data_IF_148861794375
#
_entry.id   IF_148861794375
#
_cell.length_a   1.000
_cell.length_b   1.000
_cell.length_c   1.000
_cell.angle_alpha   90.00
_cell.angle_beta   90.00
_cell.angle_gamma   90.00
#
_symmetry.space_group_name_H-M   'P 1'
#
loop_
_entity.id
_entity.type
_entity.pdbx_description
1 polymer ?
#
# COMPACT_ATOMS: atom_id res chain seq x y z
N UNK A 1 -1.93 30.10 27.75
CA UNK A 1 -2.89 30.66 26.97
C UNK A 1 -3.96 31.29 26.93
N UNK A 2 -3.70 33.07 26.55
CA UNK A 2 -4.62 33.79 27.54
C UNK A 2 -6.12 34.07 26.61
N UNK A 3 -7.09 34.37 26.87
CA UNK A 3 -8.38 34.46 26.15
C UNK A 3 -8.42 35.29 25.86
N UNK A 4 -8.71 35.79 24.54
CA UNK A 4 -9.03 36.86 23.72
C UNK A 4 -9.72 38.37 24.53
N UNK A 5 -9.55 38.98 24.23
CA UNK A 5 -9.90 39.99 25.66
C UNK A 5 -11.70 40.10 25.31
N UNK A 6 -12.17 39.58 23.99
CA UNK A 6 -13.82 40.48 23.97
C UNK A 6 -14.69 38.83 24.06
N UNK A 7 -13.86 37.79 24.67
CA UNK A 7 -14.85 37.00 25.24
C UNK A 7 -14.94 36.69 26.99
N UNK A 8 -15.92 36.54 27.45
CA UNK A 8 -15.71 36.46 28.93
C UNK A 8 -15.54 34.86 29.25
N UNK A 9 -14.51 34.49 29.99
CA UNK A 9 -14.76 33.11 30.58
C UNK A 9 -15.95 32.93 30.73
N UNK A 10 -16.88 33.45 31.57
CA UNK A 10 -18.11 32.52 31.47
C UNK A 10 -18.99 32.32 30.56
N UNK A 11 -18.67 33.30 29.41
CA UNK A 11 -19.62 33.20 27.99
C UNK A 11 -18.82 31.89 27.82
N UNK A 12 -17.63 31.61 27.58
CA UNK A 12 -16.69 30.61 27.43
C UNK A 12 -17.18 29.21 27.47
N UNK A 13 -17.17 29.19 28.99
CA UNK A 13 -17.33 27.83 29.52
C UNK A 13 -18.86 27.15 29.09
N UNK A 14 -19.40 28.26 29.52
CA UNK A 14 -21.12 28.07 29.19
C UNK A 14 -21.29 27.43 27.77
N UNK A 15 -20.52 27.93 26.84
CA UNK A 15 -21.00 27.70 25.11
C UNK A 15 -20.40 26.51 24.94
N UNK A 16 -19.24 25.89 25.73
CA UNK A 16 -18.33 24.64 25.69
C UNK A 16 -19.08 23.70 26.07
N UNK A 17 -19.86 23.75 27.43
CA UNK A 17 -20.88 23.02 27.95
C UNK A 17 -21.99 22.75 27.27
N UNK A 18 -22.44 23.61 26.81
CA UNK A 18 -23.57 23.04 25.70
C UNK A 18 -23.06 22.39 24.74
N UNK A 19 -22.34 22.89 23.69
CA UNK A 19 -21.91 22.23 23.32
C UNK A 19 -21.45 20.23 23.34
N UNK A 20 -20.57 20.76 24.25
CA UNK A 20 -20.31 19.06 24.65
C UNK A 20 -21.55 18.23 24.90
N UNK A 21 -22.66 18.79 25.70
CA UNK A 21 -23.85 18.16 25.80
C UNK A 21 -24.69 17.48 24.65
N UNK A 22 -24.70 18.39 23.47
CA UNK A 22 -25.17 17.94 22.57
C UNK A 22 -24.70 17.36 21.85
N UNK A 23 -22.79 17.27 21.43
CA UNK A 23 -22.03 16.53 20.34
C UNK A 23 -21.88 14.91 21.34
N UNK A 24 -21.84 14.62 22.77
CA UNK A 24 -21.64 14.14 23.37
C UNK A 24 -22.92 12.48 22.79
N UNK A 25 -23.74 12.78 22.37
CA UNK A 25 -24.63 11.78 22.36
C UNK A 25 -24.69 11.28 20.67
N UNK A 26 -23.56 11.70 19.93
CA UNK A 26 -23.10 11.00 18.68
C UNK A 26 -21.45 10.83 18.82
N UNK A 27 -20.40 11.67 19.63
CA UNK A 27 -19.45 11.54 19.81
C UNK A 27 -18.38 11.27 20.70
N UNK A 28 -19.63 11.06 21.68
CA UNK A 28 -18.76 11.17 23.24
C UNK A 28 -18.63 9.49 23.69
N UNK A 29 -19.55 8.61 23.22
CA UNK A 29 -18.13 7.33 23.76
C UNK A 29 -16.97 7.24 22.80
N UNK A 30 -16.60 7.52 21.80
CA UNK A 30 -15.25 7.26 21.19
C UNK A 30 -14.25 8.30 21.92
N UNK A 31 -14.70 9.05 23.09
CA UNK A 31 -13.76 10.21 23.69
C UNK A 31 -13.45 9.78 25.21
N UNK A 32 -14.12 8.33 26.16
CA UNK A 32 -14.51 7.75 26.79
C UNK A 32 -15.74 8.58 27.76
N UNK A 33 -15.75 9.12 28.76
CA UNK A 33 -16.26 10.20 30.07
C UNK A 33 -17.24 10.73 29.08
N UNK A 34 -18.48 11.63 29.70
CA UNK A 34 -18.58 13.24 29.67
C UNK A 34 -17.63 14.11 29.59
N UNK A 35 -16.98 14.21 30.94
CA UNK A 35 -16.12 14.98 31.33
C UNK A 35 -14.77 14.84 30.13
N UNK A 36 -14.52 14.19 29.80
CA UNK A 36 -13.23 13.46 29.30
C UNK A 36 -13.41 14.61 27.89
N UNK A 37 -14.97 13.99 27.02
CA UNK A 37 -15.37 14.75 25.89
C UNK A 37 -15.56 15.99 25.60
N UNK A 38 -15.76 16.63 27.50
CA UNK A 38 -15.89 18.07 27.40
C UNK A 38 -14.65 18.95 27.62
N UNK A 39 -13.88 18.37 28.56
CA UNK A 39 -12.40 18.80 28.47
C UNK A 39 -11.40 18.83 26.52
N UNK A 40 -12.23 17.74 25.98
CA UNK A 40 -11.65 17.80 24.40
C UNK A 40 -12.39 18.98 23.61
N UNK A 41 -13.76 19.21 23.83
CA UNK A 41 -14.36 20.12 23.35
C UNK A 41 -13.62 21.43 23.26
N UNK A 42 -13.32 21.27 25.36
CA UNK A 42 -12.88 22.87 24.87
C UNK A 42 -11.30 23.13 24.85
N UNK A 43 -10.81 21.89 24.55
CA UNK A 43 -9.50 22.60 23.49
C UNK A 43 -9.45 22.93 22.17
N UNK A 44 -10.15 22.01 21.38
CA UNK A 44 -10.33 22.57 19.88
C UNK A 44 -11.27 23.62 19.98
N UNK A 45 -12.50 24.35 20.90
CA UNK A 45 -12.84 25.15 21.20
C UNK A 45 -11.86 26.80 21.36
N UNK A 46 -10.58 26.13 22.33
CA UNK A 46 -9.30 27.42 22.55
C UNK A 46 -8.61 27.81 21.23
N UNK A 47 -8.17 26.43 20.40
CA UNK A 47 -7.53 26.68 19.44
C UNK A 47 -7.93 27.25 18.28
N UNK A 48 -9.70 27.54 18.42
CA UNK A 48 -10.07 27.83 17.24
C UNK A 48 -10.21 29.38 17.73
N UNK A 49 -10.10 30.06 19.03
CA UNK A 49 -10.52 31.21 19.24
C UNK A 49 -9.83 32.68 18.44
N UNK A 50 -8.06 32.21 18.44
CA UNK A 50 -7.77 33.21 17.74
C UNK A 50 -7.85 33.65 16.36
N UNK A 51 -9.09 32.82 15.81
CA UNK A 51 -9.49 33.06 14.65
C UNK A 51 -11.08 33.27 14.71
N UNK A 52 -11.85 33.47 15.84
CA UNK A 52 -13.34 33.81 16.03
C UNK A 52 -13.56 35.85 15.32
N UNK A 53 -14.28 35.99 15.07
CA UNK A 53 -14.76 37.63 14.74
C UNK A 53 -15.83 37.36 15.67
N UNK A 54 -15.70 38.94 16.68
CA UNK A 54 -16.89 39.08 17.31
C UNK A 54 -17.94 39.30 16.68
N UNK A 55 -17.66 40.08 15.29
CA UNK A 55 -19.52 40.45 14.78
C UNK A 55 -20.76 39.36 14.60
N UNK A 56 -20.16 38.00 14.62
CA UNK A 56 -20.78 36.61 14.76
C UNK A 56 -20.98 36.49 15.99
N UNK A 57 -22.05 35.48 16.16
CA UNK A 57 -22.34 34.54 17.88
C UNK A 57 -21.30 33.55 18.30
N UNK A 58 -20.83 33.44 19.24
CA UNK A 58 -19.65 32.85 19.94
C UNK A 58 -20.02 31.12 19.45
N UNK A 59 -21.32 30.94 19.92
CA UNK A 59 -22.20 29.60 19.94
C UNK A 59 -22.07 28.91 18.81
N UNK A 60 -22.37 29.99 17.57
CA UNK A 60 -22.52 29.06 16.14
C UNK A 60 -20.98 28.97 15.42
N UNK A 61 -19.88 29.76 16.26
CA UNK A 61 -19.09 29.44 15.52
C UNK A 61 -18.00 28.21 15.79
N UNK A 62 -17.86 28.39 17.06
CA UNK A 62 -17.62 27.61 18.52
C UNK A 62 -18.29 26.16 17.61
N UNK A 63 -19.88 25.76 17.76
CA UNK A 63 -20.08 24.51 17.68
C UNK A 63 -19.67 24.06 15.88
N UNK A 64 -19.70 24.86 15.35
CA UNK A 64 -19.07 24.59 13.79
C UNK A 64 -17.76 23.67 14.05
N UNK A 65 -17.10 24.96 14.41
CA UNK A 65 -15.61 24.24 14.86
C UNK A 65 -15.29 23.04 15.32
N UNK A 66 -15.62 23.07 16.18
CA UNK A 66 -16.15 21.86 17.37
C UNK A 66 -16.42 20.57 16.94
N UNK A 67 -17.41 20.50 16.45
CA UNK A 67 -18.27 19.73 15.67
C UNK A 67 -17.69 18.93 14.50
N UNK A 68 -16.40 19.97 13.47
CA UNK A 68 -15.98 19.20 12.71
C UNK A 68 -14.73 18.86 13.28
N UNK A 69 -14.24 19.17 14.35
CA UNK A 69 -13.24 18.67 15.10
C UNK A 69 -13.38 16.98 15.64
N UNK A 70 -14.67 17.08 15.74
CA UNK A 70 -15.19 15.55 16.38
C UNK A 70 -15.41 14.87 15.46
N UNK A 71 -16.06 15.05 14.38
CA UNK A 71 -16.15 14.43 13.27
C UNK A 71 -14.72 13.52 12.90
N UNK A 72 -13.50 14.58 12.49
CA UNK A 72 -12.36 14.19 12.23
C UNK A 72 -12.05 13.12 12.90
N UNK A 73 -12.03 13.66 14.27
CA UNK A 73 -11.25 12.60 15.24
C UNK A 73 -12.29 11.25 15.52
N UNK A 74 -13.54 11.36 15.25
CA UNK A 74 -14.40 10.06 15.15
C UNK A 74 -13.96 9.01 13.47
N UNK A 75 -13.47 10.08 12.08
CA UNK A 75 -12.80 9.25 11.02
C UNK A 75 -11.46 8.99 11.34
N UNK A 76 -10.98 9.47 12.26
CA UNK A 76 -9.54 8.98 12.20
C UNK A 76 -9.16 7.70 13.35
N UNK A 77 -10.20 7.45 14.57
CA UNK A 77 -10.43 6.26 15.00
C UNK A 77 -11.45 5.43 14.60
N UNK A 78 -11.75 5.43 13.39
CA UNK A 78 -12.94 4.44 13.28
C UNK A 78 -12.02 3.23 12.39
N UNK A 79 -11.27 2.47 13.15
CA UNK A 79 -11.17 1.11 13.07
C UNK A 79 -11.98 0.17 13.38
N UNK A 80 -11.45 -1.14 12.63
CA UNK A 80 -12.03 -1.98 13.10
C UNK A 80 -11.05 -2.91 14.10
N UNK A 81 -11.34 -2.28 15.66
CA UNK A 81 -10.65 -2.91 16.77
C UNK A 81 -9.90 -4.09 16.80
N UNK A 82 -10.79 -5.27 16.65
CA UNK A 82 -10.67 -6.76 16.48
C UNK A 82 -9.56 -7.04 15.32
N UNK A 83 -9.00 -7.69 15.34
CA UNK A 83 -7.81 -8.08 14.26
C UNK A 83 -8.35 -9.97 14.15
N UNK A 84 -8.96 -9.78 12.78
CA UNK A 84 -8.89 -11.35 12.22
C UNK A 84 -8.23 -12.17 12.82
N UNK A 85 -6.81 -12.42 12.85
CA UNK A 85 -5.62 -12.95 13.78
C UNK A 85 -4.77 -12.14 14.85
N UNK A 86 -4.80 -12.36 15.93
CA UNK A 86 -3.82 -11.69 17.32
C UNK A 86 -2.49 -11.79 16.82
N UNK A 87 -2.35 -13.15 16.20
CA UNK A 87 -0.56 -13.45 15.73
C UNK A 87 -0.43 -12.22 14.87
N UNK A 88 -0.70 -12.28 14.00
CA UNK A 88 -0.20 -11.30 12.79
C UNK A 88 -0.08 -9.61 12.96
N UNK A 89 -1.42 -9.67 13.74
CA UNK A 89 -1.51 -8.22 14.34
C UNK A 89 0.00 -7.77 15.57
N UNK A 90 0.92 -9.05 16.26
CA UNK A 90 1.80 -8.44 17.30
C UNK A 90 2.43 -8.90 16.76
N UNK A 91 2.87 -8.55 15.20
CA UNK A 91 4.06 -8.79 14.49
C UNK A 91 5.28 -10.42 14.09
N UNK A 92 3.83 -10.56 14.64
CA UNK A 92 4.38 -12.65 14.30
C UNK A 92 3.66 -13.54 13.22
N UNK A 93 3.92 -13.12 12.08
CA UNK A 93 3.35 -13.77 10.73
C UNK A 93 3.03 -15.12 10.90
N UNK A 94 1.64 -15.47 10.65
CA UNK A 94 1.16 -16.90 10.99
C UNK A 94 1.02 -17.80 9.69
N UNK A 95 1.62 -17.08 8.62
CA UNK A 95 1.65 -17.82 7.28
C UNK A 95 3.05 -18.99 6.98
N UNK A 96 3.43 -19.30 6.37
CA UNK A 96 3.67 -20.74 5.88
C UNK A 96 5.29 -20.02 6.03
N UNK A 97 5.43 -18.43 5.09
CA UNK A 97 6.84 -18.46 5.13
C UNK A 97 6.74 -17.30 5.75
N UNK A 98 6.61 -17.04 6.43
CA UNK A 98 7.04 -15.52 7.41
C UNK A 98 5.90 -14.57 6.88
N UNK A 99 4.63 -15.03 5.90
CA UNK A 99 4.29 -14.21 5.52
C UNK A 99 2.40 -14.00 6.74
N UNK A 100 1.98 -12.71 6.28
CA UNK A 100 0.60 -12.43 6.76
C UNK A 100 -0.33 -13.45 6.19
N UNK A 101 -1.41 -13.56 7.69
CA UNK A 101 -2.15 -14.96 6.56
C UNK A 101 -3.03 -13.78 5.96
N UNK A 102 -3.95 -14.17 5.01
CA UNK A 102 -5.33 -13.85 4.11
C UNK A 102 -6.23 -13.15 4.93
N UNK A 103 -6.29 -13.41 6.24
CA UNK A 103 -7.58 -13.00 6.64
C UNK A 103 -6.92 -11.62 7.69
N UNK A 104 -6.03 -11.59 7.66
CA UNK A 104 -5.43 -10.62 8.42
C UNK A 104 -4.84 -9.39 7.48
N UNK A 105 -4.59 -9.85 6.40
CA UNK A 105 -4.76 -9.03 4.68
C UNK A 105 -6.09 -8.21 4.68
N UNK A 106 -6.81 -9.40 4.70
CA UNK A 106 -8.50 -8.62 4.38
C UNK A 106 -8.79 -7.49 5.06
N UNK A 107 -8.59 -8.14 6.35
CA UNK A 107 -8.49 -7.08 7.48
C UNK A 107 -8.59 -5.93 7.40
N UNK A 108 -6.74 -5.80 7.15
CA UNK A 108 -6.31 -4.79 6.56
C UNK A 108 -6.64 -3.74 5.40
N UNK A 109 -6.94 -4.80 4.05
CA UNK A 109 -7.99 -3.76 3.51
C UNK A 109 -9.17 -3.26 3.72
N UNK A 110 -10.03 -3.92 4.35
CA UNK A 110 -11.22 -3.27 4.77
C UNK A 110 -11.19 -1.88 5.88
N UNK A 111 -9.97 -1.99 6.72
CA UNK A 111 -9.59 -0.73 7.30
C UNK A 111 -8.87 0.61 6.49
N UNK A 112 -8.31 -0.05 5.85
CA UNK A 112 -7.56 0.99 4.78
C UNK A 112 -8.71 1.30 3.98
N UNK A 113 -9.77 0.62 3.34
CA UNK A 113 -10.83 1.32 2.55
C UNK A 113 -11.89 2.12 3.47
N UNK A 114 -11.72 1.78 4.55
CA UNK A 114 -12.88 2.25 5.93
C UNK A 114 -12.28 3.51 6.13
N UNK A 115 -10.76 3.70 6.63
CA UNK A 115 -10.04 5.06 6.39
C UNK A 115 -10.23 5.82 5.67
N UNK A 116 -10.32 5.24 4.06
CA UNK A 116 -9.86 6.00 2.91
C UNK A 116 -11.33 6.70 2.48
N UNK A 117 -12.35 5.91 2.73
CA UNK A 117 -13.92 6.34 2.35
C UNK A 117 -14.03 7.66 4.18
N UNK A 118 -13.70 7.27 5.22
CA UNK A 118 -13.66 8.69 6.04
C UNK A 118 -12.60 9.73 5.66
N UNK A 119 -11.68 9.60 5.24
CA UNK A 119 -10.52 10.34 4.80
C UNK A 119 -10.37 10.36 3.20
N UNK A 120 -11.07 10.67 2.24
CA UNK A 120 -10.75 11.14 1.16
C UNK A 120 -9.53 11.75 0.93
N UNK A 121 -8.68 11.01 -0.01
CA UNK A 121 -7.39 11.66 -0.63
C UNK A 121 -7.72 13.44 -1.46
N UNK A 122 -7.39 14.47 -0.70
CA UNK A 122 -7.40 15.66 -1.45
C UNK A 122 -6.93 15.29 -2.91
N UNK A 123 -7.62 16.23 -3.80
CA UNK A 123 -7.25 16.20 -5.22
C UNK A 123 -5.81 16.42 -5.56
N UNK A 124 -5.01 17.36 -4.72
CA UNK A 124 -4.04 17.59 -4.80
C UNK A 124 -2.93 16.91 -4.52
N UNK A 125 -2.92 15.89 -3.85
CA UNK A 125 -2.07 14.68 -3.45
C UNK A 125 -2.40 13.64 -4.21
N UNK A 126 -3.30 13.52 -5.48
CA UNK A 126 -3.72 12.45 -6.30
C UNK A 126 -2.57 12.15 -7.31
N UNK A 127 -2.40 13.65 -7.59
CA UNK A 127 -1.79 13.58 -9.03
C UNK A 127 -0.23 13.39 -8.14
N UNK A 128 0.47 12.90 -7.40
CA UNK A 128 1.68 12.86 -6.40
C UNK A 128 2.03 11.46 -6.27
N UNK A 129 0.89 10.52 -6.14
CA UNK A 129 0.92 8.86 -5.83
C UNK A 129 -0.14 8.59 -7.32
N UNK A 130 -0.59 8.90 -8.57
CA UNK A 130 -0.96 8.34 -9.04
C UNK A 130 0.67 8.34 -10.24
N UNK A 131 1.31 7.44 -10.81
CA UNK A 131 2.77 7.72 -11.29
C UNK A 131 1.86 7.83 -12.53
N UNK A 132 2.97 8.51 -13.84
CA UNK A 132 2.63 8.90 -14.82
C UNK A 132 1.40 8.12 -15.64
N UNK A 133 0.07 8.51 -15.91
CA UNK A 133 -0.90 7.23 -16.13
C UNK A 133 -0.69 5.98 -17.10
N UNK A 134 -0.56 4.82 -17.27
CA UNK A 134 -0.20 3.90 -17.92
C UNK A 134 -1.20 4.17 -19.30
N UNK A 135 -2.29 4.61 -18.97
CA UNK A 135 -3.00 4.22 -19.44
C UNK A 135 -3.22 5.08 -21.63
N UNK A 136 -2.27 5.74 -21.26
CA UNK A 136 -1.99 6.84 -22.61
C UNK A 136 -0.43 5.79 -23.27
N UNK A 137 -0.15 5.44 -22.27
CA UNK A 137 1.21 4.45 -22.74
C UNK A 137 0.49 3.23 -23.79
N UNK A 138 -0.42 2.41 -23.00
CA UNK A 138 -0.52 1.19 -23.24
C UNK A 138 -1.95 1.76 -24.39
N UNK A 139 -2.45 2.75 -24.32
CA UNK A 139 -3.32 3.20 -25.93
C UNK A 139 -1.95 3.22 -27.05
N UNK A 140 -1.18 3.72 -26.81
CA UNK A 140 0.48 4.12 -27.69
C UNK A 140 0.76 2.74 -28.34
N UNK A 141 0.90 1.62 -27.18
CA UNK A 141 0.77 0.46 -27.40
C UNK A 141 0.33 -0.31 -28.02
N UNK A 142 -1.28 -0.05 -27.92
CA UNK A 142 -1.92 -0.98 -28.89
C UNK A 142 -2.09 -0.20 -30.14
N UNK A 143 -1.94 0.82 -30.68
CA UNK A 143 -1.73 1.90 -31.94
C UNK A 143 -0.55 1.06 -32.63
N UNK A 144 0.06 1.25 -31.66
CA UNK A 144 1.49 0.71 -32.64
C UNK A 144 1.27 -0.80 -33.48
N UNK A 145 0.81 -1.39 -32.24
CA UNK A 145 0.33 -2.72 -32.28
C UNK A 145 -0.38 -2.93 -33.71
N UNK A 146 -1.37 -2.56 -33.45
CA UNK A 146 -2.68 -2.31 -35.13
C UNK A 146 -1.93 -2.41 -35.94
N UNK A 147 -0.86 -1.52 -36.10
CA UNK A 147 -0.14 -0.73 -37.28
C UNK A 147 0.75 -2.01 -37.76
N UNK A 148 1.51 -2.71 -36.78
CA UNK A 148 2.27 -3.86 -37.01
C UNK A 148 1.52 -4.67 -37.81
N UNK A 149 0.59 -4.97 -37.34
CA UNK A 149 -0.15 -6.22 -37.55
C UNK A 149 -0.95 -6.34 -38.86
N UNK A 150 -1.37 -5.06 -38.91
CA UNK A 150 -1.72 -4.13 -40.92
C UNK A 150 -0.89 -4.00 -41.83
N UNK A 151 0.45 -3.88 -41.18
CA UNK A 151 1.43 -3.33 -42.51
C UNK A 151 2.60 -4.45 -42.53
N UNK A 152 2.64 -5.54 -41.91
CA UNK A 152 3.66 -6.38 -41.85
C UNK A 152 3.36 -7.53 -42.57
N UNK A 153 4.44 -7.76 -43.44
CA UNK A 153 4.29 -9.13 -44.55
C UNK A 153 3.78 -9.93 -43.96
N UNK A 154 2.78 -10.65 -44.54
CA UNK A 154 2.53 -12.17 -44.13
C UNK A 154 3.62 -13.30 -43.59
N UNK A 155 4.88 -13.29 -44.45
CA UNK A 155 5.94 -14.06 -44.20
C UNK A 155 6.18 -13.95 -43.10
N UNK A 156 6.83 -12.49 -42.35
CA UNK A 156 7.10 -12.03 -41.22
C UNK A 156 6.48 -12.29 -40.08
N UNK A 157 5.09 -12.32 -40.64
CA UNK A 157 4.13 -12.19 -38.99
C UNK A 157 4.16 -13.37 -38.78
N UNK A 158 4.64 -14.51 -38.77
CA UNK A 158 4.90 -15.59 -37.97
C UNK A 158 6.13 -15.11 -37.11
N UNK A 159 7.19 -15.19 -37.49
CA UNK A 159 8.16 -15.06 -36.73
C UNK A 159 8.28 -13.83 -35.82
N UNK A 160 7.51 -12.88 -36.25
CA UNK A 160 6.85 -11.71 -35.04
C UNK A 160 6.13 -12.24 -33.86
N UNK A 161 4.80 -12.75 -34.17
CA UNK A 161 4.49 -13.35 -33.22
C UNK A 161 5.19 -14.59 -32.32
N UNK A 162 5.73 -15.42 -32.75
CA UNK A 162 6.59 -15.42 -32.13
C UNK A 162 7.80 -14.78 -31.00
N UNK A 163 8.63 -14.15 -31.54
CA UNK A 163 9.26 -13.08 -30.97
C UNK A 163 8.00 -12.74 -29.50
N UNK A 164 7.01 -11.94 -30.33
CA UNK A 164 6.09 -11.48 -29.37
C UNK A 164 5.70 -12.85 -27.60
N UNK A 165 5.90 -13.60 -27.89
CA UNK A 165 5.72 -15.02 -27.59
C UNK A 165 7.01 -15.38 -26.40
N UNK A 166 8.20 -15.08 -27.03
CA UNK A 166 9.54 -15.38 -26.28
C UNK A 166 10.16 -16.23 -26.92
N UNK A 167 9.53 -16.81 -27.74
CA UNK A 167 10.36 -17.75 -28.41
C UNK A 167 11.55 -17.48 -29.30
N UNK A 168 12.06 -18.80 -29.66
CA UNK A 168 13.58 -18.32 -29.86
C UNK A 168 13.31 -18.71 -31.75
N UNK A 169 14.03 -17.60 -32.10
CA UNK A 169 13.96 -16.66 -33.86
C UNK A 169 15.32 -17.11 -34.13
N UNK A 170 15.53 -17.48 -35.31
CA UNK A 170 16.65 -17.54 -36.09
C UNK A 170 17.44 -15.91 -36.19
N UNK A 171 18.54 -15.34 -36.26
CA UNK A 171 19.52 -14.48 -35.88
C UNK A 171 18.99 -13.18 -37.33
N UNK A 172 18.76 -14.62 -38.80
CA UNK A 172 18.66 -13.67 -40.21
C UNK A 172 17.02 -13.25 -39.87
N UNK A 173 15.98 -14.14 -39.29
CA UNK A 173 14.66 -13.81 -39.34
C UNK A 173 14.39 -12.52 -38.39
N UNK A 174 15.00 -12.74 -37.37
CA UNK A 174 14.88 -11.57 -36.09
C UNK A 174 15.44 -10.21 -36.72
N UNK A 175 16.60 -10.28 -37.54
CA UNK A 175 17.05 -8.84 -38.42
C UNK A 175 15.84 -8.71 -39.41
N UNK A 176 15.40 -9.57 -40.06
CA UNK A 176 14.16 -9.35 -41.00
C UNK A 176 13.20 -8.44 -40.65
N UNK A 177 12.29 -8.97 -39.54
CA UNK A 177 11.33 -8.36 -38.48
C UNK A 177 11.73 -7.06 -38.34
N UNK A 178 12.97 -7.09 -37.44
CA UNK A 178 13.44 -5.53 -36.74
C UNK A 178 13.48 -4.61 -37.97
N UNK A 179 14.18 -4.88 -39.36
CA UNK A 179 13.83 -3.95 -40.16
C UNK A 179 12.41 -3.72 -40.79
N UNK A 180 11.85 -4.29 -40.90
CA UNK A 180 10.38 -4.37 -41.52
C UNK A 180 9.51 -3.94 -40.36
N UNK A 181 9.68 -3.85 -39.22
CA UNK A 181 9.36 -3.10 -38.02
C UNK A 181 9.71 -1.30 -38.03
N UNK A 182 10.84 -1.07 -37.94
CA UNK A 182 11.24 0.02 -37.98
C UNK A 182 11.13 0.52 -39.37
N UNK A 183 11.38 0.05 -40.41
CA UNK A 183 10.47 1.16 -41.93
C UNK A 183 9.23 0.90 -41.68
N UNK A 184 8.11 0.71 -40.70
CA UNK A 184 6.77 0.87 -40.57
C UNK A 184 7.18 2.11 -39.73
N UNK A 185 7.65 1.66 -38.77
CA UNK A 185 7.61 3.17 -37.66
C UNK A 185 8.85 4.33 -38.32
N UNK A 186 9.12 4.26 -39.23
CA UNK A 186 10.11 5.92 -39.94
C UNK A 186 11.27 5.75 -39.05
N UNK A 187 11.63 4.51 -38.66
CA UNK A 187 12.83 4.77 -37.78
C UNK A 187 14.02 4.47 -38.87
N UNK A 188 15.06 5.13 -38.71
CA UNK A 188 16.19 5.27 -39.34
C UNK A 188 17.30 3.89 -38.46
N UNK A 189 17.10 2.55 -39.39
CA UNK A 189 17.92 1.60 -38.65
C UNK A 189 19.43 1.60 -39.37
N UNK A 190 21.09 1.80 -38.40
CA UNK A 190 22.12 1.86 -39.27
C UNK A 190 22.08 0.83 -40.48
N UNK A 191 22.80 0.83 -41.03
CA UNK A 191 22.46 0.09 -42.39
C UNK A 191 24.08 -1.59 -41.79
N UNK A 192 24.05 -2.42 -42.06
CA UNK A 192 23.93 -3.61 -41.27
C UNK A 192 25.64 -3.43 -41.43
N UNK A 193 26.70 -3.57 -40.51
CA UNK A 193 28.02 -3.69 -41.20
C UNK A 193 27.98 -5.31 -42.18
N UNK A 194 28.36 -5.14 -43.38
CA UNK A 194 28.40 -6.40 -44.07
C UNK A 194 28.81 -7.17 -43.05
N UNK A 195 28.39 -8.80 -43.09
CA UNK A 195 28.86 -9.97 -42.36
C UNK A 195 30.12 -10.12 -42.97
N UNK A 196 30.71 -9.71 -41.99
CA UNK A 196 32.42 -9.98 -41.75
C UNK A 196 32.10 -11.81 -41.41
N UNK A 197 32.30 -12.08 -42.58
CA UNK A 197 32.80 -13.52 -42.91
C UNK A 197 33.82 -13.98 -41.81
N UNK A 198 33.71 -14.60 -40.54
CA UNK A 198 34.80 -14.91 -39.53
C UNK A 198 36.00 -15.43 -40.88
N UNK A 199 36.77 -14.99 -40.85
CA UNK A 199 38.16 -15.47 -41.70
C UNK A 199 38.62 -16.35 -40.55
N UNK A 200 38.06 -17.91 -41.50
CA UNK A 200 38.59 -19.14 -40.79
C UNK A 200 39.98 -19.32 -40.11
N UNK A 201 40.25 -18.48 -39.34
CA UNK A 201 41.95 -19.20 -38.67
C UNK A 201 41.59 -20.63 -38.43
N UNK A 202 42.35 -21.33 -38.82
CA UNK A 202 42.87 -22.60 -38.72
C UNK A 202 43.61 -22.68 -37.88
N UNK A 203 42.77 -22.36 -36.03
CA UNK A 203 43.48 -22.92 -35.23
C UNK A 203 43.74 -24.30 -35.27
N UNK A 204 45.27 -24.14 -35.23
CA UNK A 204 46.44 -24.94 -35.35
C UNK A 204 46.34 -25.70 -33.51
N UNK A 205 45.48 -26.93 -33.79
CA UNK A 205 45.35 -27.61 -31.99
C UNK A 205 46.69 -28.60 -31.82
N UNK A 206 47.43 -27.37 -30.89
CA UNK A 206 48.60 -28.04 -30.25
C UNK A 206 48.23 -28.59 -28.94
N UNK A 207 49.05 -29.92 -28.79
CA UNK A 207 48.53 -30.88 -27.93
C UNK A 207 49.13 -31.24 -26.58
N UNK A 208 49.08 -29.54 -26.17
CA UNK A 208 50.11 -29.32 -24.59
C UNK A 208 48.85 -29.06 -23.77
N UNK A 209 47.49 -28.80 -23.63
CA UNK A 209 46.88 -28.36 -22.44
C UNK A 209 46.13 -29.51 -21.39
N UNK A 210 47.22 -30.20 -21.26
CA UNK A 210 46.81 -31.28 -20.23
C UNK A 210 46.71 -30.75 -18.56
N UNK A 211 45.37 -30.84 -18.22
CA UNK A 211 44.52 -31.32 -16.92
C UNK A 211 45.01 -30.29 -16.07
N UNK A 212 44.61 -29.69 -15.34
CA UNK A 212 44.16 -29.44 -13.64
C UNK A 212 42.66 -29.61 -13.27
N UNK A 213 41.97 -30.76 -12.65
CA UNK A 213 40.84 -30.86 -12.31
C UNK A 213 40.89 -30.20 -10.77
N UNK A 214 41.03 -28.97 -10.08
CA UNK A 214 40.97 -28.83 -8.73
C UNK A 214 39.53 -28.10 -8.76
N UNK A 215 38.58 -28.74 -7.55
CA UNK A 215 37.49 -28.34 -7.49
C UNK A 215 36.19 -29.13 -6.43
N UNK A 216 36.72 -29.76 -5.84
CA UNK A 216 35.83 -30.85 -5.02
C UNK A 216 35.29 -29.63 -3.72
N UNK A 217 33.94 -29.15 -4.14
CA UNK A 217 32.97 -28.59 -3.68
C UNK A 217 32.43 -29.37 -2.65
N UNK A 218 33.16 -28.73 -1.01
CA UNK A 218 32.69 -29.29 0.23
C UNK A 218 31.22 -29.23 0.44
N UNK A 219 30.48 -30.48 0.18
CA UNK A 219 29.22 -30.32 0.76
C UNK A 219 28.72 -30.35 2.59
N UNK A 220 28.57 -29.06 2.52
CA UNK A 220 28.38 -28.98 4.15
C UNK A 220 26.92 -29.61 4.55
N UNK A 221 26.76 -30.48 5.05
CA UNK A 221 25.44 -31.12 5.73
C UNK A 221 25.52 -30.53 7.26
N UNK A 222 24.56 -29.48 6.87
CA UNK A 222 24.14 -28.75 8.09
C UNK A 222 23.08 -30.27 8.95
N UNK A 223 23.54 -30.26 9.79
CA UNK A 223 23.14 -31.65 10.58
C UNK A 223 22.24 -30.63 11.33
N UNK A 224 20.48 -30.66 11.33
CA UNK A 224 19.54 -30.56 12.29
C UNK A 224 19.63 -30.93 13.64
N UNK A 225 19.78 -30.11 14.39
CA UNK A 225 19.66 -30.36 15.88
C UNK A 225 18.35 -30.70 16.01
N UNK A 226 17.80 -31.89 17.34
CA UNK A 226 16.38 -31.70 17.69
C UNK A 226 16.21 -31.16 18.62
N UNK A 227 15.03 -30.10 18.55
CA UNK A 227 15.01 -28.99 19.32
C UNK A 227 13.97 -29.90 20.36
N UNK A 228 14.36 -29.90 21.40
CA UNK A 228 13.93 -30.11 22.78
C UNK A 228 12.38 -29.58 23.31
N UNK A 229 11.01 -30.93 22.64
CA UNK A 229 10.33 -30.71 23.47
C UNK A 229 9.90 -30.12 24.90
N UNK A 230 9.99 -28.92 24.94
CA UNK A 230 9.64 -28.26 26.53
C UNK A 230 7.67 -28.57 26.48
N UNK A 231 7.85 -29.82 27.12
CA UNK A 231 6.20 -29.96 27.88
C UNK A 231 5.82 -29.00 28.65
N UNK A 232 5.12 -27.96 27.92
CA UNK A 232 4.56 -26.98 29.32
C UNK A 232 3.26 -27.62 29.33
N UNK A 233 3.71 -28.74 30.79
CA UNK A 233 2.34 -28.80 31.70
C UNK A 233 1.10 -27.72 31.55
N UNK A 234 0.27 -27.76 31.08
CA UNK A 234 -1.16 -27.00 31.17
C UNK A 234 -1.43 -27.43 33.26
N UNK A 235 -1.28 -26.97 34.00
CA UNK A 235 -2.14 -26.55 35.09
C UNK A 235 -3.33 -26.24 35.16
N UNK A 236 -4.14 -27.01 35.09
CA UNK A 236 -5.61 -26.97 35.26
C UNK A 236 -5.78 -26.36 36.25
N UNK A 237 -5.83 -24.68 36.98
CA UNK A 237 -6.46 -24.10 37.38
C UNK A 237 -7.69 -23.88 37.71
N UNK A 238 -8.64 -24.19 37.39
CA UNK A 238 -10.30 -24.45 37.98
C UNK A 238 -10.43 -23.28 39.26
N UNK A 239 -10.51 -22.22 39.78
CA UNK A 239 -10.89 -21.79 40.70
C UNK A 239 -11.93 -21.10 40.73
N UNK A 240 -12.86 -21.75 41.33
CA UNK A 240 -14.15 -21.37 41.58
C UNK A 240 -14.29 -20.11 42.02
N UNK A 241 -15.65 -19.57 41.03
CA UNK A 241 -16.70 -18.28 41.53
C UNK A 241 -17.89 -18.18 40.84
N UNK A 242 -18.78 -18.89 41.89
CA UNK A 242 -19.25 -18.18 42.81
C UNK A 242 -20.36 -16.93 42.36
N UNK A 243 -22.00 -17.34 42.57
CA UNK A 243 -22.77 -16.69 42.69
C UNK A 243 -22.80 -15.35 42.35
N UNK A 244 -24.18 -15.49 41.53
CA UNK A 244 -25.13 -14.12 41.53
C UNK A 244 -25.95 -13.54 40.64
N UNK A 245 -27.06 -14.28 40.12
CA UNK A 245 -28.21 -13.72 40.76
C UNK A 245 -28.58 -12.20 40.26
N UNK A 246 -29.58 -12.41 39.22
CA UNK A 246 -30.42 -11.38 38.50
C UNK A 246 -31.68 -12.12 38.66
N UNK A 247 -32.96 -11.89 39.11
CA UNK A 247 -34.10 -12.06 39.33
C UNK A 247 -34.54 -10.61 38.87
N UNK A 248 -35.80 -11.07 37.94
CA UNK A 248 -37.19 -10.13 37.95
C UNK A 248 -36.53 -8.50 37.24
#
# INVERSE_FOLDING_TARGET
>A
MSLHSTVSEQEFTRTVDQIARLLFKKFGTLHGGRDDFRQQVALWALEALPRYDPGRPLDGFLMRHVRNRALNWSRDHYFRPEPACVQCHSGSPCGPDGTLCQKHVLWLKRNEAKANLARPVGLERVGERTGPSTAEEHATENELTERLDAQLPIELRSYYLRMLAGDPVDTTHRQKVQRAVAEILGLDLPAQPASVRPSRQEHELTADDVLEPDGVGHIVEERSEPRKLLTVRTESGCADRGALGCNR
#
